data_IF_328813674380
#
_entry.id   IF_328813674380
#
_cell.length_a   1.000
_cell.length_b   1.000
_cell.length_c   1.000
_cell.angle_alpha   90.00
_cell.angle_beta   90.00
_cell.angle_gamma   90.00
#
_symmetry.space_group_name_H-M   'P 1'
#
loop_
_entity.id
_entity.type
_entity.pdbx_description
1 polymer ?
#
# COMPACT_ATOMS: atom_id res chain seq x y z
N UNK A 1 4.22 23.38 49.27
CA UNK A 1 4.76 23.56 47.77
C UNK A 1 5.70 22.82 47.68
N UNK A 2 5.64 21.07 47.36
CA UNK A 2 6.64 20.45 47.00
C UNK A 2 5.91 20.29 45.00
N UNK A 3 7.10 20.55 44.02
CA UNK A 3 6.64 20.52 42.52
C UNK A 3 6.79 19.13 42.18
N UNK A 4 5.81 19.15 41.54
CA UNK A 4 5.63 17.69 40.79
C UNK A 4 6.37 18.07 39.41
N UNK A 5 7.38 16.74 39.68
CA UNK A 5 8.23 16.62 38.51
C UNK A 5 7.27 15.98 37.44
N UNK A 6 7.36 16.84 35.91
CA UNK A 6 6.94 16.46 34.86
C UNK A 6 8.04 15.58 34.30
N UNK A 7 7.97 14.33 34.30
CA UNK A 7 8.72 13.00 33.54
C UNK A 7 8.14 13.27 32.35
N UNK A 8 9.08 14.22 31.46
CA UNK A 8 8.75 14.45 29.73
C UNK A 8 9.30 13.24 29.79
N UNK A 9 8.44 11.96 29.50
CA UNK A 9 8.66 10.65 28.43
C UNK A 9 8.94 11.30 26.92
N UNK A 10 10.26 11.68 26.62
CA UNK A 10 10.99 11.70 25.37
C UNK A 10 11.35 10.62 24.72
N UNK A 11 10.16 9.96 24.13
CA UNK A 11 10.30 8.47 23.27
C UNK A 11 11.39 9.10 22.35
N UNK A 12 12.30 9.02 22.49
CA UNK A 12 13.46 8.50 21.42
C UNK A 12 13.58 8.11 20.56
N UNK A 13 13.40 9.03 19.04
CA UNK A 13 13.28 8.13 17.75
C UNK A 13 14.11 6.83 17.04
N UNK A 14 13.42 6.04 17.09
CA UNK A 14 14.55 4.87 16.88
C UNK A 14 14.74 5.02 15.35
N UNK A 15 16.47 5.10 15.36
CA UNK A 15 17.02 5.14 13.77
C UNK A 15 16.35 3.74 13.17
N UNK A 16 15.95 4.30 12.19
CA UNK A 16 14.83 3.00 10.95
C UNK A 16 16.55 1.94 10.90
N UNK A 17 17.49 2.40 10.88
CA UNK A 17 18.65 1.76 10.64
C UNK A 17 18.99 0.49 11.33
N UNK A 18 18.68 0.81 12.63
CA UNK A 18 18.91 -0.14 13.86
C UNK A 18 18.37 -1.23 14.45
N UNK A 19 17.16 -1.28 13.29
CA UNK A 19 15.80 -2.21 14.27
C UNK A 19 16.17 -3.31 13.57
N UNK A 20 17.38 -3.96 13.95
CA UNK A 20 17.21 -5.44 13.39
C UNK A 20 16.75 -6.71 14.88
N UNK A 21 16.33 -7.13 14.27
CA UNK A 21 15.66 -8.12 14.93
C UNK A 21 14.09 -8.10 15.99
N UNK A 22 13.63 -9.72 16.78
CA UNK A 22 12.89 -9.07 17.13
C UNK A 22 12.94 -8.08 18.46
N UNK A 23 14.01 -7.56 18.80
CA UNK A 23 13.73 -6.10 19.73
C UNK A 23 13.32 -5.38 19.19
N UNK A 24 14.03 -5.06 18.19
CA UNK A 24 13.97 -3.87 17.47
C UNK A 24 12.57 -3.42 17.01
N UNK A 25 11.89 -4.87 16.20
CA UNK A 25 10.44 -4.97 15.81
C UNK A 25 9.63 -4.22 17.24
N UNK A 26 9.69 -4.90 17.94
CA UNK A 26 9.01 -4.25 19.00
C UNK A 26 9.30 -2.54 19.68
N UNK A 27 10.02 -2.32 19.34
CA UNK A 27 10.52 -0.85 19.87
C UNK A 27 9.66 -0.24 19.03
N UNK A 28 10.18 -0.78 17.57
CA UNK A 28 9.02 0.66 16.75
C UNK A 28 8.05 0.64 16.68
N UNK A 29 6.73 -0.69 17.34
CA UNK A 29 5.70 -1.30 17.26
C UNK A 29 4.73 -0.17 18.46
N UNK A 30 5.79 -0.17 19.33
CA UNK A 30 5.41 0.45 20.65
C UNK A 30 5.50 2.27 20.16
N UNK A 31 6.52 2.40 19.74
CA UNK A 31 6.53 4.11 19.06
C UNK A 31 5.39 4.36 18.41
N UNK A 32 5.41 3.43 17.27
CA UNK A 32 3.82 3.93 16.96
C UNK A 32 2.32 3.59 17.82
N UNK A 33 2.35 3.13 18.15
CA UNK A 33 1.41 2.17 19.79
C UNK A 33 1.01 3.87 20.14
N UNK A 34 2.00 4.18 20.89
CA UNK A 34 2.44 5.51 21.28
C UNK A 34 1.30 6.86 20.89
N UNK A 35 1.84 7.24 19.92
CA UNK A 35 0.96 7.75 19.00
C UNK A 35 -0.25 7.58 18.43
N UNK A 36 -1.04 6.31 18.14
CA UNK A 36 -1.99 5.92 17.35
C UNK A 36 -3.03 5.30 18.74
N UNK A 37 -3.04 5.15 19.44
CA UNK A 37 -3.25 4.92 20.47
C UNK A 37 -4.34 6.10 21.25
N UNK A 38 -3.95 7.39 21.34
CA UNK A 38 -4.32 8.45 21.37
C UNK A 38 -5.84 8.94 20.42
N UNK A 39 -5.70 8.46 19.23
CA UNK A 39 -6.28 8.79 18.00
C UNK A 39 -7.79 7.22 18.15
N UNK A 40 -7.50 7.09 19.03
CA UNK A 40 -8.45 5.53 19.27
C UNK A 40 -8.24 4.30 18.63
N UNK A 41 -7.24 4.45 18.13
CA UNK A 41 -6.31 2.84 17.27
C UNK A 41 -5.52 2.27 18.33
N UNK A 42 -5.84 0.66 18.27
CA UNK A 42 -5.63 -0.01 19.62
C UNK A 42 -4.65 -1.02 18.48
N UNK A 43 -3.77 -2.01 19.15
CA UNK A 43 -2.81 -2.86 18.72
C UNK A 43 -3.82 -4.18 17.90
N UNK A 44 -3.98 -4.50 16.95
CA UNK A 44 -4.69 -6.01 16.48
C UNK A 44 -4.55 -7.34 16.57
N UNK A 45 -3.14 -6.75 15.59
CA UNK A 45 -2.13 -7.82 15.22
C UNK A 45 -0.55 -7.41 15.35
N UNK A 46 0.48 -7.80 16.05
CA UNK A 46 2.00 -8.13 15.54
C UNK A 46 2.56 -9.27 15.29
N UNK A 47 3.40 -8.82 14.54
CA UNK A 47 4.21 -9.82 14.09
C UNK A 47 5.74 -9.00 13.97
N UNK A 48 7.20 -9.67 13.66
CA UNK A 48 8.06 -9.28 13.65
C UNK A 48 8.69 -8.28 12.81
N UNK A 49 7.77 -8.69 11.52
CA UNK A 49 7.80 -7.37 10.29
C UNK A 49 6.41 -7.01 10.00
N UNK A 50 5.35 -6.93 10.70
CA UNK A 50 4.06 -6.53 10.57
C UNK A 50 3.44 -5.97 11.72
N UNK A 51 2.97 -4.71 12.03
CA UNK A 51 1.49 -4.32 12.61
C UNK A 51 0.75 -4.14 12.45
N UNK A 52 -0.76 -4.20 12.76
CA UNK A 52 -2.18 -3.76 12.53
C UNK A 52 -2.65 -3.18 13.86
N UNK A 53 -2.34 -1.92 13.77
CA UNK A 53 -3.61 -0.87 14.55
C UNK A 53 -5.01 -1.19 13.94
N UNK A 54 -6.01 -1.01 14.79
CA UNK A 54 -7.71 -0.93 14.23
C UNK A 54 -8.27 -0.02 15.40
N UNK A 55 -9.10 0.51 15.47
CA UNK A 55 -10.23 1.25 15.99
C UNK A 55 -11.01 2.33 15.50
N UNK A 56 -12.03 3.12 15.82
CA UNK A 56 -12.39 4.23 15.56
C UNK A 56 -11.87 5.92 15.57
N UNK A 57 -11.12 6.63 14.43
CA UNK A 57 -11.25 7.71 14.36
C UNK A 57 -12.29 8.49 13.29
N UNK A 58 -12.64 9.54 14.47
CA UNK A 58 -13.72 10.52 13.35
C UNK A 58 -15.04 9.89 13.20
N UNK A 59 -15.35 8.81 13.98
CA UNK A 59 -16.50 8.07 13.98
C UNK A 59 -16.29 6.88 13.02
N UNK A 60 -15.62 6.76 11.96
CA UNK A 60 -15.02 6.03 11.00
C UNK A 60 -14.23 4.84 11.67
N UNK A 61 -14.61 3.38 11.67
CA UNK A 61 -13.97 2.18 11.51
C UNK A 61 -12.44 2.56 10.45
N UNK A 62 -11.26 2.41 11.38
CA UNK A 62 -9.72 2.97 10.42
C UNK A 62 -8.89 1.72 10.67
N UNK A 63 -8.23 1.12 9.98
CA UNK A 63 -7.23 0.16 10.01
C UNK A 63 -5.83 0.51 9.50
N UNK A 64 -4.48 0.61 10.15
CA UNK A 64 -3.62 1.24 9.98
C UNK A 64 -2.79 -0.28 9.79
N UNK A 65 -2.14 -0.61 8.97
CA UNK A 65 -1.26 -1.72 9.10
C UNK A 65 0.00 -0.63 8.94
N UNK A 66 1.19 -1.51 9.09
CA UNK A 66 2.77 -1.05 9.06
C UNK A 66 3.38 -2.54 8.71
N UNK A 67 4.57 -2.48 7.64
CA UNK A 67 5.05 -3.50 7.75
C UNK A 67 6.21 -2.91 7.14
N UNK A 68 7.17 -3.41 7.72
CA UNK A 68 9.02 -3.50 7.76
C UNK A 68 9.32 -3.69 7.19
N UNK A 69 10.39 -2.74 6.33
CA UNK A 69 10.59 -3.75 4.58
C UNK A 69 11.96 -3.15 4.42
N UNK A 70 13.02 -4.47 4.30
CA UNK A 70 14.08 -4.43 4.24
C UNK A 70 14.68 -4.81 2.72
N UNK A 71 14.72 -3.91 1.46
CA UNK A 71 15.68 -4.48 0.43
C UNK A 71 16.86 -4.48 0.57
N UNK A 72 17.71 -5.56 0.10
CA UNK A 72 19.19 -5.12 -0.25
C UNK A 72 18.60 -6.06 -1.56
N UNK A 73 19.57 -5.21 -2.51
CA UNK A 73 20.13 -5.51 -4.15
C UNK A 73 21.37 -5.89 -3.70
N UNK A 74 22.16 -6.95 -4.93
CA UNK A 74 23.29 -7.36 -5.17
C UNK A 74 23.37 -7.34 -6.30
N UNK A 75 24.55 -6.59 -6.11
CA UNK A 75 25.48 -6.03 -7.69
C UNK A 75 26.74 -6.66 -7.85
N UNK A 76 26.91 -6.99 -8.38
CA UNK A 76 28.52 -7.54 -8.75
C UNK A 76 28.79 -8.36 -10.03
N UNK A 77 29.78 -8.31 -10.39
CA UNK A 77 30.44 -9.27 -11.51
C UNK A 77 30.80 -10.18 -11.02
N UNK A 78 31.10 -12.00 -11.73
CA UNK A 78 31.40 -12.78 -11.00
C UNK A 78 32.47 -12.81 -9.52
N UNK A 79 33.04 -11.64 -9.72
CA UNK A 79 34.50 -11.57 -8.89
C UNK A 79 34.28 -10.61 -7.81
N UNK A 80 33.08 -9.78 -7.61
CA UNK A 80 33.18 -8.80 -6.72
C UNK A 80 31.52 -8.89 -7.13
N UNK A 81 30.87 -9.38 -5.39
CA UNK A 81 29.90 -9.11 -5.07
C UNK A 81 30.01 -7.97 -3.96
N UNK A 82 29.52 -6.59 -4.34
CA UNK A 82 29.01 -5.42 -3.43
C UNK A 82 27.26 -5.82 -2.99
N UNK A 83 27.45 -5.79 -1.72
CA UNK A 83 26.19 -6.30 -1.38
C UNK A 83 25.65 -4.18 -0.63
N UNK A 84 24.62 -3.50 -1.64
CA UNK A 84 24.48 -2.73 -1.49
C UNK A 84 23.11 -2.54 -0.95
N UNK A 85 22.65 -1.99 0.31
CA UNK A 85 21.59 -1.70 1.12
C UNK A 85 20.26 -0.84 0.66
N UNK A 86 19.83 -0.95 -0.21
CA UNK A 86 19.09 -0.19 -1.09
C UNK A 86 17.42 0.82 -0.36
N UNK A 87 17.22 0.01 0.60
CA UNK A 87 15.99 0.73 1.35
C UNK A 87 16.13 -0.15 2.41
N UNK A 88 15.78 0.43 3.49
CA UNK A 88 14.91 0.65 5.20
C UNK A 88 13.89 1.39 5.36
N UNK A 89 12.65 0.68 5.44
CA UNK A 89 11.46 1.85 5.50
C UNK A 89 10.47 1.14 6.10
N UNK A 90 9.13 1.93 6.23
CA UNK A 90 8.15 1.12 6.05
C UNK A 90 6.87 1.57 5.33
N UNK A 91 6.27 0.69 5.14
CA UNK A 91 5.07 0.17 4.31
C UNK A 91 4.10 0.51 5.17
N UNK A 92 3.50 1.98 4.88
CA UNK A 92 2.01 2.24 5.50
C UNK A 92 0.78 1.81 4.88
N UNK A 93 -0.09 0.92 5.24
CA UNK A 93 -1.36 1.20 4.61
C UNK A 93 -2.82 1.14 5.66
N UNK A 94 -3.09 2.56 5.04
CA UNK A 94 -4.61 3.07 6.00
C UNK A 94 -5.98 2.10 4.62
N UNK A 95 -6.35 1.46 5.54
CA UNK A 95 -7.87 0.83 5.30
C UNK A 95 -9.11 1.71 5.81
N UNK A 96 -10.31 2.15 4.54
CA UNK A 96 -11.12 2.86 5.63
C UNK A 96 -12.61 1.84 4.57
N UNK A 97 -13.70 1.29 5.48
CA UNK A 97 -15.04 1.18 5.06
C UNK A 97 -15.71 2.63 3.99
N UNK A 98 -15.86 2.10 2.75
CA UNK A 98 -16.27 3.17 2.06
C UNK A 98 -17.95 2.69 1.03
N UNK A 99 -18.66 3.46 0.60
CA UNK A 99 -20.40 3.28 0.36
C UNK A 99 -19.53 3.05 -1.61
N UNK A 100 -18.04 3.63 -1.70
CA UNK A 100 -17.96 2.86 -3.38
C UNK A 100 -18.22 1.53 -3.78
N UNK A 101 -19.55 1.71 -4.77
CA UNK A 101 -19.43 -0.17 -4.99
C UNK A 101 -18.33 -0.09 -6.64
N UNK A 102 -17.56 0.65 -6.92
CA UNK A 102 -17.01 0.59 -8.33
C UNK A 102 -15.16 0.54 -7.75
N UNK A 103 -14.40 0.56 -9.24
CA UNK A 103 -13.00 0.05 -8.79
C UNK A 103 -12.37 0.95 -9.42
N UNK A 104 -11.15 1.59 -8.66
CA UNK A 104 -10.06 1.93 -9.02
C UNK A 104 -8.87 2.52 -8.30
N UNK A 105 -7.83 2.85 -9.40
CA UNK A 105 -6.54 3.01 -8.51
C UNK A 105 -5.88 4.28 -8.92
N UNK A 106 -5.68 5.01 -7.83
CA UNK A 106 -4.59 6.07 -8.62
C UNK A 106 -3.43 6.49 -7.94
N UNK A 107 -2.38 6.41 -8.21
CA UNK A 107 -0.79 6.18 -7.85
C UNK A 107 0.18 6.68 -8.58
N UNK A 108 1.66 7.14 -7.72
CA UNK A 108 2.53 7.38 -8.33
C UNK A 108 3.20 6.58 -9.76
N UNK A 109 2.76 7.06 -10.78
CA UNK A 109 3.74 7.17 -11.86
C UNK A 109 4.56 5.96 -11.90
N UNK A 110 4.83 4.45 -12.00
CA UNK A 110 5.67 3.77 -11.70
C UNK A 110 7.05 4.25 -12.60
N UNK A 111 7.84 5.03 -12.38
CA UNK A 111 8.89 5.80 -13.98
C UNK A 111 9.98 4.31 -13.73
N UNK A 112 8.86 2.74 -13.94
CA UNK A 112 10.51 1.71 -14.97
C UNK A 112 9.62 1.77 -15.73
N UNK A 113 10.93 1.57 -16.82
CA UNK A 113 11.01 1.09 -18.37
C UNK A 113 9.73 0.61 -18.47
N UNK A 114 9.51 1.10 -20.30
CA UNK A 114 7.85 0.82 -20.81
C UNK A 114 7.39 -0.62 -20.53
N UNK A 115 8.08 -1.73 -20.13
CA UNK A 115 8.03 -2.90 -19.88
C UNK A 115 6.78 -3.14 -18.61
N UNK A 116 7.46 -2.68 -17.88
CA UNK A 116 6.15 -3.02 -16.11
C UNK A 116 5.15 -2.17 -16.40
N UNK A 117 5.46 -1.09 -16.89
CA UNK A 117 4.21 -0.23 -17.04
C UNK A 117 3.12 -0.70 -17.81
N UNK A 118 3.69 -1.46 -19.26
CA UNK A 118 2.79 -2.10 -20.36
C UNK A 118 2.04 -3.68 -19.54
N UNK A 119 2.74 -3.90 -18.34
CA UNK A 119 2.35 -4.98 -17.86
C UNK A 119 1.47 -5.12 -17.05
N UNK A 120 1.16 -3.75 -16.47
CA UNK A 120 0.77 -3.06 -15.67
C UNK A 120 -0.97 -2.85 -15.79
N UNK A 121 -0.99 -2.06 -17.14
CA UNK A 121 -1.99 -1.68 -18.12
C UNK A 121 -2.55 -2.76 -19.10
N UNK A 122 -1.80 -4.25 -19.00
CA UNK A 122 -2.14 -5.45 -19.47
C UNK A 122 -3.40 -5.91 -18.46
N UNK A 123 -2.96 -5.71 -17.09
CA UNK A 123 -3.22 -6.49 -15.88
C UNK A 123 -5.27 -5.84 -15.70
N UNK A 124 -4.19 -4.65 -15.82
CA UNK A 124 -6.29 -3.47 -15.40
C UNK A 124 -7.15 -3.89 -16.42
N UNK A 125 -6.37 -3.87 -17.52
CA UNK A 125 -7.06 -4.35 -18.68
C UNK A 125 -7.82 -5.43 -19.03
N UNK A 126 -7.16 -6.32 -18.25
CA UNK A 126 -7.39 -7.75 -18.05
C UNK A 126 -8.67 -7.95 -16.61
N UNK A 127 -8.45 -6.89 -15.85
CA UNK A 127 -9.57 -6.38 -14.92
C UNK A 127 -11.00 -6.26 -15.29
N UNK A 128 -10.83 -5.04 -16.60
CA UNK A 128 -11.90 -4.58 -17.24
C UNK A 128 -11.37 -3.00 -16.36
N UNK A 129 -10.37 -2.42 -16.01
CA UNK A 129 -10.12 -1.27 -15.21
C UNK A 129 -9.58 -0.28 -16.64
N UNK A 130 -9.82 0.54 -17.23
CA UNK A 130 -9.06 1.66 -18.08
C UNK A 130 -8.36 2.56 -17.03
N UNK A 131 -7.32 3.01 -18.43
CA UNK A 131 -6.62 3.86 -18.06
C UNK A 131 -7.54 5.13 -18.27
N UNK A 132 -7.84 6.25 -16.96
CA UNK A 132 -7.93 7.23 -17.03
C UNK A 132 -7.41 8.58 -17.47
N UNK A 133 -7.89 9.52 -18.31
CA UNK A 133 -7.14 10.15 -18.69
C UNK A 133 -8.01 11.73 -18.18
N UNK A 134 -7.00 12.77 -17.88
CA UNK A 134 -7.19 14.08 -17.22
C UNK A 134 -6.42 14.97 -17.26
N UNK A 135 -6.51 16.02 -17.79
CA UNK A 135 -5.54 17.52 -18.15
C UNK A 135 -5.08 17.94 -17.07
N UNK A 136 -5.45 17.77 -16.32
CA UNK A 136 -4.92 18.21 -14.75
C UNK A 136 -3.33 17.90 -14.75
N UNK A 137 -2.61 18.99 -14.42
CA UNK A 137 -1.06 18.88 -14.55
C UNK A 137 -0.77 17.93 -13.12
N UNK A 138 -1.02 17.23 -12.38
CA UNK A 138 -1.21 16.54 -11.23
C UNK A 138 -0.70 15.08 -12.18
N UNK A 139 -1.33 14.84 -12.81
CA UNK A 139 -1.38 13.47 -14.18
C UNK A 139 -0.31 13.54 -14.60
N UNK A 140 0.41 14.70 -14.84
CA UNK A 140 1.82 13.81 -15.26
C UNK A 140 2.69 12.82 -14.24
N UNK A 141 2.17 12.94 -13.34
CA UNK A 141 3.43 12.48 -12.23
C UNK A 141 2.27 11.05 -11.27
N UNK A 142 0.93 11.07 -12.03
CA UNK A 142 0.58 10.03 -11.47
C UNK A 142 -0.51 9.21 -13.12
N UNK A 143 -0.74 7.88 -12.57
CA UNK A 143 -1.59 7.02 -13.50
C UNK A 143 -2.24 7.05 -12.84
N UNK A 144 -3.86 6.77 -13.20
CA UNK A 144 -4.76 6.55 -12.69
C UNK A 144 -6.00 5.85 -13.68
N UNK A 145 -6.42 4.51 -13.18
CA UNK A 145 -7.09 3.33 -13.45
C UNK A 145 -8.59 3.29 -12.62
N UNK A 146 -9.58 3.56 -13.80
CA UNK A 146 -11.01 3.17 -12.94
C UNK A 146 -11.48 1.97 -14.07
N UNK A 147 -12.30 0.85 -13.03
CA UNK A 147 -13.56 0.37 -14.08
C UNK A 147 -14.74 1.03 -14.28
N UNK A 148 -15.04 2.69 -13.83
CA UNK A 148 -15.84 3.18 -14.30
C UNK A 148 -15.27 4.82 -14.14
N UNK A 149 -15.13 4.97 -15.60
CA UNK A 149 -14.66 6.41 -16.07
C UNK A 149 -15.46 7.25 -15.58
N UNK A 150 -16.41 7.20 -15.83
CA UNK A 150 -17.49 8.15 -15.51
C UNK A 150 -17.57 8.44 -14.35
N UNK A 151 -17.73 7.59 -13.13
CA UNK A 151 -17.47 7.94 -11.48
C UNK A 151 -16.15 8.48 -11.28
N UNK A 152 -15.06 8.12 -12.19
CA UNK A 152 -13.60 8.36 -11.44
C UNK A 152 -13.78 9.89 -12.14
N UNK A 153 -14.38 10.22 -13.26
CA UNK A 153 -14.07 11.98 -13.62
C UNK A 153 -14.50 12.93 -13.26
N UNK A 154 -16.16 12.28 -12.35
CA UNK A 154 -16.51 12.99 -11.31
C UNK A 154 -15.90 13.16 -9.95
N UNK A 155 -15.00 12.36 -9.98
CA UNK A 155 -14.11 12.24 -8.71
C UNK A 155 -13.04 13.37 -8.89
N UNK A 156 -12.32 13.14 -10.11
CA UNK A 156 -11.40 13.75 -10.19
C UNK A 156 -11.54 15.50 -10.46
N UNK A 157 -12.55 15.77 -11.12
CA UNK A 157 -12.95 17.19 -11.87
C UNK A 157 -12.82 17.96 -10.62
N UNK A 158 -13.05 17.54 -9.14
CA UNK A 158 -13.47 18.17 -7.37
C UNK A 158 -12.28 18.77 -7.20
N UNK A 159 -12.18 20.08 -7.31
CA UNK A 159 -10.77 20.82 -6.52
C UNK A 159 -10.31 20.01 -5.31
N UNK A 160 -11.28 19.41 -4.13
CA UNK A 160 -11.14 19.32 -2.69
C UNK A 160 -10.13 18.16 -3.46
N UNK A 161 -10.90 17.26 -3.57
CA UNK A 161 -10.04 15.95 -4.33
C UNK A 161 -8.57 16.22 -4.84
N UNK A 162 -8.85 17.22 -5.35
CA UNK A 162 -7.22 17.07 -6.38
C UNK A 162 -6.04 17.83 -5.44
N UNK A 163 -6.47 18.68 -4.27
CA UNK A 163 -5.88 19.31 -3.39
C UNK A 163 -5.37 18.10 -2.51
N UNK A 164 -6.16 17.40 -2.20
CA UNK A 164 -5.89 16.08 -0.85
C UNK A 164 -5.05 15.55 -1.58
N UNK A 165 -5.25 15.04 -2.70
CA UNK A 165 -4.59 14.34 -3.51
C UNK A 165 -2.81 14.51 -3.96
N UNK A 166 -3.05 15.79 -3.94
CA UNK A 166 -1.69 16.85 -4.12
C UNK A 166 -1.15 17.08 -2.47
N UNK A 167 -1.74 17.07 -1.69
CA UNK A 167 -1.14 17.24 -0.54
C UNK A 167 -0.51 15.75 -0.03
N UNK A 168 -0.97 14.87 -0.34
CA UNK A 168 -1.48 13.17 -0.29
C UNK A 168 0.48 13.05 -0.89
N UNK A 169 0.56 13.61 -2.09
CA UNK A 169 2.01 13.62 -2.68
C UNK A 169 3.02 14.40 -2.54
N UNK A 170 2.84 15.23 -1.90
CA UNK A 170 3.86 16.57 -1.56
C UNK A 170 4.16 16.25 -0.47
N UNK A 171 3.82 15.91 0.75
CA UNK A 171 4.15 14.98 1.52
C UNK A 171 5.16 13.81 1.49
N UNK A 172 5.34 13.16 0.56
CA UNK A 172 5.69 12.09 -0.18
C UNK A 172 6.83 12.83 -1.10
N UNK A 173 7.27 14.25 -0.99
CA UNK A 173 8.50 14.53 -1.88
C UNK A 173 9.68 13.17 -0.85
N UNK A 174 9.96 13.04 -0.19
CA UNK A 174 10.69 12.10 0.46
C UNK A 174 10.62 10.22 0.10
N UNK A 175 9.88 10.01 -0.45
CA UNK A 175 9.35 8.73 -0.92
C UNK A 175 9.14 7.90 -2.44
N UNK A 176 9.26 7.08 -2.18
CA UNK A 176 9.64 6.20 -3.62
C UNK A 176 8.31 5.97 -4.16
N UNK A 177 7.08 5.79 -3.34
CA UNK A 177 5.68 5.33 -4.23
C UNK A 177 4.15 5.72 -2.99
N UNK A 178 3.31 6.14 -3.65
CA UNK A 178 2.31 5.83 -2.86
C UNK A 178 0.99 5.95 -3.92
N UNK A 179 0.05 5.11 -3.13
CA UNK A 179 -1.07 4.54 -3.89
C UNK A 179 -2.71 4.57 -3.28
N UNK A 180 -3.84 5.12 -4.01
CA UNK A 180 -5.58 5.00 -3.31
C UNK A 180 -6.00 3.94 -4.04
N UNK A 181 -6.59 3.50 -3.77
CA UNK A 181 -6.60 2.17 -4.33
C UNK A 181 -8.82 2.16 -3.34
N UNK A 182 -9.82 2.15 -4.76
CA UNK A 182 -10.92 1.81 -4.24
C UNK A 182 -11.19 0.36 -4.67
N UNK A 183 -11.70 -0.76 -4.00
CA UNK A 183 -12.10 -1.67 -4.00
C UNK A 183 -13.47 -1.90 -3.14
N UNK A 184 -14.69 -2.84 -4.28
CA UNK A 184 -16.10 -2.52 -3.94
C UNK A 184 -16.06 -2.81 -2.17
N UNK A 185 -16.41 -1.60 -1.36
CA UNK A 185 -17.24 -1.33 0.06
C UNK A 185 -15.34 -0.82 0.85
N UNK A 186 -14.44 -0.81 0.25
CA UNK A 186 -13.18 -0.52 0.91
C UNK A 186 -11.98 0.62 -0.10
N UNK A 187 -11.63 1.71 0.42
CA UNK A 187 -10.68 2.11 0.60
C UNK A 187 -9.49 1.85 1.03
N UNK A 188 -8.32 1.94 0.22
CA UNK A 188 -6.72 1.51 0.90
C UNK A 188 -5.98 2.58 0.87
N UNK A 189 -5.16 3.46 1.21
CA UNK A 189 -4.42 4.17 0.81
C UNK A 189 -2.48 3.26 1.26
N UNK A 190 -2.13 3.16 0.62
CA UNK A 190 -0.46 2.59 0.56
C UNK A 190 0.12 3.86 0.52
N UNK A 191 1.45 3.85 1.50
CA UNK A 191 2.98 5.13 1.00
C UNK A 191 3.54 3.90 1.73
N UNK A 192 5.13 4.44 1.09
CA UNK A 192 6.30 4.00 1.68
C UNK A 192 6.89 5.08 2.30
N UNK A 193 7.21 4.80 3.82
CA UNK A 193 7.88 6.23 5.05
C UNK A 193 9.46 5.45 4.09
N UNK A 194 10.63 6.58 4.29
CA UNK A 194 11.79 5.95 3.77
C UNK A 194 12.61 6.61 5.07
N UNK A 195 11.92 7.85 6.37
CA UNK A 195 12.35 7.79 7.33
C UNK A 195 10.85 7.80 8.55
N UNK A 196 11.61 7.33 9.70
CA UNK A 196 10.62 7.50 11.00
C UNK A 196 10.13 9.45 11.33
N UNK A 197 11.66 9.87 11.19
CA UNK A 197 11.60 11.47 11.80
C UNK A 197 10.25 12.20 10.97
N UNK A 198 9.50 11.49 10.32
CA UNK A 198 8.75 12.36 9.52
C UNK A 198 7.21 11.51 9.64
N UNK A 199 7.03 10.63 10.98
CA UNK A 199 5.54 10.68 10.91
C UNK A 199 5.88 10.95 12.83
N UNK A 200 5.22 11.93 13.04
CA UNK A 200 4.96 12.36 14.70
C UNK A 200 3.05 11.92 14.75
N UNK A 201 2.92 12.65 16.35
CA UNK A 201 1.13 12.09 15.71
C UNK A 201 -0.02 13.35 15.40
N UNK A 202 0.83 14.22 15.31
CA UNK A 202 0.06 15.15 14.85
C UNK A 202 0.15 15.31 13.24
N UNK A 203 0.88 15.00 12.27
CA UNK A 203 0.97 14.84 11.05
C UNK A 203 0.26 13.40 10.52
N UNK A 204 0.08 11.87 11.84
CA UNK A 204 -0.55 11.38 11.70
C UNK A 204 -1.98 11.31 11.63
N UNK A 205 -2.53 12.22 12.51
CA UNK A 205 -3.71 12.72 12.59
C UNK A 205 -4.54 13.91 11.72
N UNK A 206 -3.67 14.69 10.97
CA UNK A 206 -3.60 15.50 9.72
C UNK A 206 -3.70 14.51 8.69
N UNK A 207 -2.53 13.48 8.35
CA UNK A 207 -3.18 12.58 7.61
C UNK A 207 -4.52 11.60 7.48
N UNK A 208 -4.83 11.22 8.74
CA UNK A 208 -5.82 10.16 8.45
C UNK A 208 -6.63 11.19 8.23
N UNK A 209 -7.08 12.51 8.83
CA UNK A 209 -8.27 13.40 8.43
C UNK A 209 -8.27 13.76 6.96
N UNK A 210 -7.08 14.11 6.24
CA UNK A 210 -7.24 13.74 4.50
C UNK A 210 -7.81 12.61 4.08
N UNK A 211 -7.27 11.45 4.38
CA UNK A 211 -7.70 9.83 4.22
C UNK A 211 -9.42 10.17 4.26
N UNK A 212 -9.46 10.66 5.43
CA UNK A 212 -10.91 10.58 5.75
C UNK A 212 -11.80 11.27 5.12
N UNK A 213 -11.67 12.67 4.93
CA UNK A 213 -12.22 13.58 3.63
C UNK A 213 -12.11 13.34 2.05
N UNK A 214 -11.05 12.28 1.55
CA UNK A 214 -11.54 11.80 0.92
C UNK A 214 -11.82 10.77 0.38
N UNK A 215 -12.59 9.90 1.74
CA UNK A 215 -12.96 8.37 1.51
C UNK A 215 -14.54 9.39 1.33
N UNK A 216 -14.85 10.28 2.04
CA UNK A 216 -15.72 11.21 1.76
C UNK A 216 -16.67 11.57 0.82
N UNK A 217 -15.70 12.32 0.15
CA UNK A 217 -15.49 13.05 -1.12
C UNK A 217 -16.09 12.19 -1.98
N UNK A 218 -15.20 10.61 -2.16
CA UNK A 218 -15.33 9.35 -3.10
C UNK A 218 -16.78 8.90 -3.25
N UNK A 219 -17.32 9.30 -1.78
CA UNK A 219 -18.94 8.47 -1.30
C UNK A 219 -19.89 9.61 -2.17
N UNK A 220 -19.69 10.77 -1.74
CA UNK A 220 -20.64 11.91 -2.12
C UNK A 220 -20.86 11.92 -4.07
N UNK A 221 -19.90 11.10 -4.52
CA UNK A 221 -20.57 11.54 -6.35
C UNK A 221 -21.07 10.21 -6.55
N UNK A 222 -21.72 10.50 -7.73
CA UNK A 222 -22.85 9.79 -8.22
C UNK A 222 -22.75 8.16 -7.79
N UNK A 223 -23.09 7.38 -7.65
CA UNK A 223 -22.99 5.60 -7.93
C UNK A 223 -22.76 5.30 -8.80
N UNK A 224 -21.27 4.59 -8.57
CA UNK A 224 -20.69 4.26 -9.94
C UNK A 224 -21.41 2.69 -10.07
N UNK A 225 -20.62 2.29 -11.35
CA UNK A 225 -21.17 1.09 -11.97
C UNK A 225 -20.77 -0.04 -10.89
N UNK A 226 -21.68 -0.79 -9.92
CA UNK A 226 -21.79 -1.95 -9.32
C UNK A 226 -20.65 -3.13 -9.90
N UNK A 227 -19.52 -3.36 -9.22
CA UNK A 227 -19.06 -4.75 -10.10
C UNK A 227 -19.08 -5.32 -8.58
N UNK A 228 -19.11 -6.88 -9.04
CA UNK A 228 -18.70 -7.98 -8.34
C UNK A 228 -17.20 -8.31 -7.83
N UNK A 229 -17.16 -8.26 -6.30
CA UNK A 229 -16.17 -8.91 -6.03
C UNK A 229 -15.49 -9.69 -6.78
N UNK A 230 -14.21 -10.28 -6.99
CA UNK A 230 -13.54 -11.21 -7.28
C UNK A 230 -13.23 -12.25 -6.36
N UNK A 231 -13.32 -14.04 -6.65
CA UNK A 231 -12.90 -14.65 -5.64
C UNK A 231 -12.22 -14.37 -4.41
N UNK A 232 -10.69 -14.03 -4.78
CA UNK A 232 -9.76 -13.63 -4.35
C UNK A 232 -10.00 -12.25 -3.04
N UNK A 233 -11.10 -11.37 -3.94
CA UNK A 233 -11.49 -10.53 -2.71
C UNK A 233 -12.58 -10.84 -1.99
N UNK A 234 -13.44 -11.38 -1.93
CA UNK A 234 -14.26 -12.48 -1.84
C UNK A 234 -13.47 -13.19 -0.10
N UNK A 235 -12.77 -14.10 -0.52
CA UNK A 235 -12.30 -14.80 0.54
C UNK A 235 -10.59 -13.99 1.14
N UNK A 236 -10.66 -12.68 0.54
CA UNK A 236 -10.12 -11.61 1.53
C UNK A 236 -10.88 -10.95 2.27
N UNK A 237 -12.00 -10.79 2.24
CA UNK A 237 -13.38 -10.43 2.83
C UNK A 237 -13.25 -11.14 4.52
N UNK A 238 -13.67 -12.72 3.87
CA UNK A 238 -13.91 -13.70 4.62
C UNK A 238 -12.68 -13.80 5.78
N UNK A 239 -11.12 -14.30 5.22
CA UNK A 239 -10.11 -14.44 5.96
C UNK A 239 -9.39 -14.37 4.67
N UNK A 240 -8.61 -13.08 5.48
CA UNK A 240 -6.88 -13.14 4.84
C UNK A 240 -6.03 -13.99 4.31
N UNK A 241 -6.27 -14.86 5.83
CA UNK A 241 -4.81 -16.04 5.23
C UNK A 241 -5.33 -16.74 4.71
N UNK A 242 -6.73 -17.23 4.11
CA UNK A 242 -6.99 -18.07 3.03
C UNK A 242 -6.79 -17.57 2.13
N UNK A 243 -7.02 -16.06 1.60
CA UNK A 243 -6.63 -15.68 0.46
C UNK A 243 -4.97 -15.58 -0.08
N UNK A 244 -4.20 -15.44 0.46
CA UNK A 244 -3.06 -15.54 0.94
C UNK A 244 -2.20 -16.82 0.56
N UNK A 245 -2.90 -17.86 0.99
CA UNK A 245 -2.56 -19.38 0.77
C UNK A 245 -3.05 -19.52 -0.48
N UNK A 246 -4.11 -19.05 -1.22
CA UNK A 246 -5.19 -19.55 -2.20
C UNK A 246 -4.06 -18.85 -3.55
N UNK A 247 -3.36 -17.94 -3.23
CA UNK A 247 -2.68 -16.84 -4.16
C UNK A 247 -1.22 -17.48 -4.10
N UNK A 248 -0.80 -18.27 -3.56
CA UNK A 248 0.55 -18.79 -3.15
C UNK A 248 0.53 -20.39 -3.73
N UNK A 249 -0.70 -20.71 -3.73
CA UNK A 249 -1.26 -22.31 -4.08
C UNK A 249 -1.15 -21.85 -5.76
N UNK A 250 -1.80 -20.90 -6.61
CA UNK A 250 -1.98 -20.60 -7.94
C UNK A 250 -0.56 -20.12 -8.94
N UNK A 251 -0.08 -19.20 -7.59
CA UNK A 251 1.58 -18.94 -7.98
C UNK A 251 2.25 -20.40 -8.26
N UNK A 252 2.70 -21.25 -7.27
CA UNK A 252 3.19 -22.18 -7.48
C UNK A 252 2.88 -22.91 -8.40
N UNK A 253 1.48 -23.33 -8.48
CA UNK A 253 0.97 -24.43 -9.79
C UNK A 253 1.33 -23.82 -11.49
N UNK A 254 1.75 -22.20 -11.37
CA UNK A 254 1.94 -21.75 -12.16
C UNK A 254 3.47 -21.60 -12.65
N UNK A 255 4.36 -21.61 -11.71
CA UNK A 255 5.43 -22.00 -11.96
C UNK A 255 5.83 -23.45 -12.30
N UNK A 256 5.42 -24.17 -11.64
CA UNK A 256 5.15 -26.20 -11.80
C UNK A 256 4.71 -26.26 -13.33
N UNK A 257 3.90 -25.75 -13.77
CA UNK A 257 3.23 -25.92 -14.99
C UNK A 257 4.55 -24.96 -16.30
N UNK A 258 4.83 -23.88 -15.84
CA UNK A 258 6.05 -23.07 -16.41
C UNK A 258 7.32 -23.79 -16.39
N UNK A 259 7.48 -24.28 -15.20
CA UNK A 259 8.71 -25.46 -15.62
C UNK A 259 8.68 -27.09 -16.75
N UNK A 260 7.74 -27.22 -16.44
CA UNK A 260 7.18 -28.08 -17.18
C UNK A 260 7.00 -28.02 -18.50
N UNK A 261 6.40 -27.00 -19.20
CA UNK A 261 6.51 -26.15 -20.42
C UNK A 261 7.91 -25.93 -21.01
N UNK A 262 8.59 -25.43 -19.86
CA UNK A 262 10.31 -24.64 -20.28
C UNK A 262 11.10 -25.45 -20.56
N UNK A 263 10.97 -26.39 -19.73
CA UNK A 263 12.32 -27.41 -19.24
C UNK A 263 12.19 -28.77 -20.01
N UNK A 264 10.95 -29.49 -19.02
CA UNK A 264 10.34 -30.81 -19.40
C UNK A 264 10.17 -30.86 -20.32
N UNK A 265 9.19 -30.03 -21.38
CA UNK A 265 8.83 -30.59 -22.88
C UNK A 265 10.35 -30.73 -24.11
N UNK A 266 11.46 -29.70 -23.61
CA UNK A 266 12.05 -29.82 -25.01
C UNK A 266 13.23 -30.51 -24.35
N UNK A 267 13.48 -31.05 -23.20
CA UNK A 267 14.16 -32.28 -22.39
C UNK A 267 13.45 -33.41 -23.04
N UNK A 268 12.47 -33.75 -22.78
CA UNK A 268 11.78 -34.84 -23.49
C UNK A 268 11.92 -35.16 -25.15
N UNK A 269 11.51 -33.72 -25.68
CA UNK A 269 12.18 -33.85 -27.07
C UNK A 269 13.29 -34.26 -27.41
N UNK A 270 14.22 -34.16 -26.65
CA UNK A 270 15.89 -34.18 -26.94
C UNK A 270 16.29 -35.28 -26.09
N UNK A 271 15.21 -36.07 -25.65
CA UNK A 271 15.53 -37.30 -25.28
C UNK A 271 15.05 -38.55 -26.25
N UNK A 272 14.06 -38.10 -26.78
CA UNK A 272 12.97 -38.93 -28.22
C UNK A 272 13.75 -38.71 -29.25
N UNK A 273 14.61 -37.82 -29.82
CA UNK A 273 15.31 -37.64 -30.55
C UNK A 273 16.94 -38.20 -30.67
N UNK A 274 17.16 -38.69 -29.32
CA UNK A 274 18.60 -39.24 -28.96
C UNK A 274 17.98 -41.18 -29.07
#
# INVERSE_FOLDING_TARGET
>A
MKSAEEKNVGCELPEIGAITGIRGGHILWNYFESFLAPLGLSKKSVGVVTAEFAGKFSGRDVSVKLFHRRQSRYFGSRDHMSRFRIFQGLDLTVSIPVAVKTRAVIGTRVGGSGLLRKFLLWLAGRKGSHLVTCNHPLFRAMDVFAHDETWMNHFLVDPVTLDLLQDLMNETMLLVSWSVKFIPGKMIVNRRLSSLALTNAESMETQLNQIISLAEMAESKPVGKEIQLTEIERLQKKSPARAIALAGLRLLGLIVVSFILLIGIPFSLVLWFR
#
